data_IF_383204311660
#
_entry.id   IF_383204311660
#
_cell.length_a   1.000
_cell.length_b   1.000
_cell.length_c   1.000
_cell.angle_alpha   90.00
_cell.angle_beta   90.00
_cell.angle_gamma   90.00
#
_symmetry.space_group_name_H-M   'P 1'
#
loop_
_entity.id
_entity.type
_entity.pdbx_description
1 polymer ?
#
# COMPACT_ATOMS: atom_id res chain seq x y z
N UNK A 1 19.32 14.17 -20.46
CA UNK A 1 19.28 13.16 -19.73
C UNK A 1 20.33 12.10 -19.86
N UNK A 2 20.15 11.64 -18.77
CA UNK A 2 21.03 10.43 -18.67
C UNK A 2 20.03 8.56 -19.10
N UNK A 3 20.10 8.57 -20.30
CA UNK A 3 19.74 7.43 -20.24
C UNK A 3 20.47 6.35 -19.65
N UNK A 4 20.02 5.87 -18.31
CA UNK A 4 20.26 4.63 -17.32
C UNK A 4 20.14 3.91 -18.03
N UNK A 5 21.55 2.35 -18.81
CA UNK A 5 21.11 1.23 -19.08
C UNK A 5 20.36 0.78 -18.49
N UNK A 6 19.07 0.35 -19.27
CA UNK A 6 18.14 -0.47 -19.15
C UNK A 6 18.42 -2.02 -18.96
N UNK A 7 18.49 -2.37 -17.53
CA UNK A 7 19.39 -3.70 -17.20
C UNK A 7 18.64 -4.64 -18.05
N UNK A 8 18.90 -5.42 -18.85
CA UNK A 8 18.52 -5.98 -19.82
C UNK A 8 16.94 -7.10 -19.45
N UNK A 9 16.19 -6.04 -19.53
CA UNK A 9 14.43 -7.03 -19.20
C UNK A 9 14.39 -8.49 -19.40
N UNK A 10 14.80 -9.10 -18.24
CA UNK A 10 14.11 -10.89 -18.68
C UNK A 10 12.86 -11.39 -19.54
N UNK A 11 12.23 -10.42 -19.30
CA UNK A 11 10.96 -10.46 -19.88
C UNK A 11 10.97 -9.33 -21.29
N UNK A 12 9.90 -9.50 -22.46
CA UNK A 12 9.32 -8.79 -23.60
C UNK A 12 8.64 -8.09 -23.00
N UNK A 13 8.20 -7.34 -24.21
CA UNK A 13 6.79 -6.78 -23.70
C UNK A 13 5.58 -7.29 -24.14
N UNK A 14 5.52 -8.45 -24.92
CA UNK A 14 4.75 -9.37 -25.15
C UNK A 14 4.31 -10.29 -23.65
N UNK A 15 5.69 -10.81 -23.20
CA UNK A 15 5.76 -11.14 -22.15
C UNK A 15 5.04 -10.73 -20.68
N UNK A 16 5.56 -9.38 -21.04
CA UNK A 16 4.75 -9.07 -19.29
C UNK A 16 3.04 -8.05 -19.64
N UNK A 17 2.72 -8.30 -21.13
CA UNK A 17 1.45 -8.56 -21.37
C UNK A 17 0.83 -9.61 -20.86
N UNK A 18 1.14 -11.09 -21.06
CA UNK A 18 0.82 -11.39 -20.68
C UNK A 18 0.91 -12.07 -19.01
N UNK A 19 1.89 -12.03 -18.83
CA UNK A 19 2.13 -12.21 -17.22
C UNK A 19 0.82 -10.87 -16.43
N UNK A 20 0.81 -10.31 -16.59
CA UNK A 20 -0.27 -8.92 -16.41
C UNK A 20 -1.53 -9.30 -16.63
N UNK A 21 -2.18 -10.16 -17.07
CA UNK A 21 -3.49 -10.97 -17.57
C UNK A 21 -3.42 -11.95 -16.17
N UNK A 22 -2.35 -12.95 -16.21
CA UNK A 22 -2.23 -13.80 -14.99
C UNK A 22 -2.32 -13.50 -14.05
N UNK A 23 -1.93 -12.06 -13.82
CA UNK A 23 -1.41 -12.18 -12.56
C UNK A 23 -2.82 -11.13 -12.05
N UNK A 24 -3.69 -11.98 -11.13
CA UNK A 24 -4.63 -11.53 -10.21
C UNK A 24 -4.58 -10.43 -9.43
N UNK A 25 -3.19 -10.31 -8.89
CA UNK A 25 -2.78 -9.76 -7.05
C UNK A 25 -2.63 -10.54 -6.31
N UNK A 26 -3.02 -11.96 -6.26
CA UNK A 26 -3.20 -12.61 -5.64
C UNK A 26 -1.27 -13.35 -5.30
N UNK A 27 -0.94 -13.65 -4.08
CA UNK A 27 0.24 -14.14 -3.50
C UNK A 27 0.67 -15.70 -4.12
N UNK A 28 -0.91 -16.58 -4.48
CA UNK A 28 -0.96 -17.82 -4.68
C UNK A 28 -0.97 -17.75 -6.20
N UNK A 29 -1.49 -16.76 -7.16
CA UNK A 29 -1.07 -16.04 -8.76
C UNK A 29 0.41 -16.05 -9.25
N UNK A 30 0.74 -15.42 -7.95
CA UNK A 30 2.32 -14.72 -7.94
C UNK A 30 3.14 -16.36 -7.98
N UNK A 31 3.19 -17.19 -6.81
CA UNK A 31 3.95 -18.25 -6.83
C UNK A 31 3.81 -19.23 -8.16
N UNK A 32 2.49 -18.95 -8.59
CA UNK A 32 1.67 -20.18 -9.51
C UNK A 32 2.65 -19.84 -11.07
N UNK A 33 2.84 -18.30 -11.35
CA UNK A 33 3.78 -17.72 -11.88
C UNK A 33 5.09 -17.41 -12.03
N UNK A 34 5.48 -17.38 -10.75
CA UNK A 34 7.33 -18.13 -9.84
C UNK A 34 7.20 -19.44 -10.84
N UNK A 35 6.53 -20.49 -10.43
CA UNK A 35 6.49 -22.08 -10.78
C UNK A 35 6.57 -22.06 -12.55
N UNK A 36 5.77 -21.36 -13.17
CA UNK A 36 5.77 -20.95 -14.65
C UNK A 36 6.82 -20.73 -15.42
N UNK A 37 7.58 -19.60 -14.81
CA UNK A 37 8.14 -18.94 -15.50
C UNK A 37 10.18 -19.33 -15.02
N UNK A 38 9.81 -19.45 -13.99
CA UNK A 38 10.87 -20.41 -13.45
C UNK A 38 11.63 -21.54 -14.89
N UNK A 39 10.78 -22.69 -14.80
CA UNK A 39 10.88 -23.77 -15.84
C UNK A 39 11.54 -23.09 -16.89
N UNK A 40 10.90 -21.84 -17.37
CA UNK A 40 11.62 -20.93 -18.78
C UNK A 40 12.84 -20.57 -18.47
N UNK A 41 12.86 -19.69 -17.91
CA UNK A 41 14.09 -18.79 -17.84
C UNK A 41 14.80 -18.65 -16.52
N UNK A 42 16.32 -18.62 -16.23
CA UNK A 42 16.83 -18.45 -15.04
C UNK A 42 17.06 -16.87 -14.08
N UNK A 43 16.62 -16.81 -13.05
CA UNK A 43 16.52 -15.90 -12.27
C UNK A 43 15.14 -14.70 -12.23
N UNK A 44 14.14 -15.86 -12.38
CA UNK A 44 12.90 -15.17 -12.69
C UNK A 44 12.35 -15.08 -10.53
N UNK A 45 11.93 -13.82 -10.45
CA UNK A 45 11.74 -13.61 -8.70
C UNK A 45 10.38 -13.05 -8.49
N UNK A 46 9.48 -13.29 -7.82
CA UNK A 46 8.05 -13.34 -7.46
C UNK A 46 8.56 -11.29 -7.38
N UNK A 47 9.81 -10.50 -7.20
CA UNK A 47 9.41 -9.11 -7.71
C UNK A 47 9.95 -8.64 -9.09
N UNK A 48 10.89 -9.47 -9.79
CA UNK A 48 10.67 -9.36 -11.31
C UNK A 48 9.26 -9.50 -12.28
N UNK A 49 8.63 -10.84 -11.40
CA UNK A 49 6.92 -10.70 -12.20
C UNK A 49 5.91 -9.54 -11.92
N UNK A 50 6.02 -8.97 -10.67
CA UNK A 50 5.41 -8.23 -10.16
C UNK A 50 5.63 -7.29 -10.93
N UNK A 51 6.85 -6.48 -11.44
CA UNK A 51 7.38 -5.69 -11.91
C UNK A 51 7.26 -5.61 -13.31
N UNK A 52 7.07 -6.92 -13.88
CA UNK A 52 6.85 -7.36 -15.34
C UNK A 52 5.28 -7.30 -15.38
N UNK A 53 4.29 -7.33 -14.41
CA UNK A 53 3.02 -6.94 -14.70
C UNK A 53 2.70 -6.10 -14.66
N UNK A 54 2.97 -5.32 -13.84
CA UNK A 54 3.06 -3.67 -13.95
C UNK A 54 3.18 -3.12 -14.87
N UNK A 55 4.28 -3.71 -15.81
CA UNK A 55 4.40 -3.29 -17.29
C UNK A 55 4.05 -3.21 -18.49
N UNK A 56 3.45 -4.21 -18.12
CA UNK A 56 2.12 -4.95 -18.90
C UNK A 56 0.76 -4.56 -18.62
N UNK A 57 0.76 -3.46 -17.80
CA UNK A 57 -0.69 -2.78 -17.40
C UNK A 57 -1.19 -3.35 -16.15
N UNK A 58 -0.63 -4.12 -15.54
CA UNK A 58 -1.17 -4.77 -14.43
C UNK A 58 -1.14 -3.24 -13.38
N UNK A 59 -2.56 -2.66 -13.20
CA UNK A 59 -2.13 -1.84 -12.60
C UNK A 59 -2.78 -2.10 -11.01
N UNK A 60 -2.46 -2.65 -9.66
CA UNK A 60 -2.88 -3.29 -8.40
C UNK A 60 -4.10 -2.25 -7.98
N UNK A 61 -5.00 -2.41 -8.14
CA UNK A 61 -6.35 -1.38 -8.13
C UNK A 61 -5.65 -0.91 -6.12
N UNK A 62 -5.23 0.25 -6.71
CA UNK A 62 -5.23 0.81 -5.45
C UNK A 62 -6.24 1.43 -4.79
N UNK A 63 -6.98 1.02 -3.82
CA UNK A 63 -8.05 1.04 -3.25
C UNK A 63 -7.42 1.38 -1.94
N UNK A 64 -6.05 2.24 -2.06
CA UNK A 64 -6.07 3.42 -0.96
C UNK A 64 -6.26 4.48 -1.99
N UNK A 65 -7.59 5.13 -1.59
CA UNK A 65 -8.17 6.57 -1.74
C UNK A 65 -7.08 7.49 -0.72
N UNK A 66 -5.90 7.90 -2.06
CA UNK A 66 -5.53 8.99 -1.73
C UNK A 66 -5.80 9.89 -0.44
N UNK A 67 -4.75 9.95 0.72
CA UNK A 67 -4.95 11.65 1.78
C UNK A 67 -4.55 12.97 0.36
N UNK A 68 -5.87 13.20 -0.03
CA UNK A 68 -5.39 14.31 -0.92
C UNK A 68 -6.20 15.87 -0.38
N UNK A 69 -7.53 15.56 0.37
CA UNK A 69 -7.96 16.61 0.87
C UNK A 69 -7.24 17.31 2.20
N UNK A 70 -7.22 18.88 2.01
CA UNK A 70 -5.85 19.22 3.02
C UNK A 70 -7.07 19.41 4.08
N UNK A 71 -7.96 19.41 4.10
CA UNK A 71 -9.39 19.16 5.41
C UNK A 71 -9.27 18.28 6.20
N UNK A 72 -9.30 17.02 5.64
CA UNK A 72 -9.20 15.81 6.31
C UNK A 72 -7.75 15.75 7.42
N UNK A 73 -6.89 16.36 6.73
CA UNK A 73 -5.49 16.64 7.46
C UNK A 73 -5.27 18.00 8.98
N UNK A 74 -6.14 18.68 8.62
CA UNK A 74 -6.44 19.67 9.51
C UNK A 74 -7.46 19.48 10.37
N UNK A 75 -8.55 18.29 10.23
CA UNK A 75 -9.29 17.59 10.80
C UNK A 75 -8.62 16.83 11.72
N UNK A 76 -7.76 16.00 11.48
CA UNK A 76 -6.52 15.15 11.77
C UNK A 76 -6.02 16.21 13.04
N UNK A 77 -4.82 17.07 12.69
CA UNK A 77 -4.88 18.18 13.20
C UNK A 77 -5.18 18.68 14.48
N UNK A 78 -6.51 18.79 14.30
CA UNK A 78 -8.17 19.65 15.33
C UNK A 78 -7.99 18.77 16.45
N UNK A 79 -8.19 17.19 16.19
CA UNK A 79 -9.30 16.28 16.82
C UNK A 79 -8.48 15.09 17.52
N UNK A 80 -7.36 14.90 16.72
CA UNK A 80 -6.01 13.71 17.08
C UNK A 80 -5.98 13.61 18.96
N UNK A 81 -6.02 15.34 19.54
CA UNK A 81 -6.09 15.37 20.54
C UNK A 81 -7.11 15.54 21.54
N UNK A 82 -8.27 15.01 20.50
CA UNK A 82 -9.75 15.41 21.41
C UNK A 82 -10.47 14.35 21.37
N UNK A 83 -9.94 13.32 20.12
CA UNK A 83 -11.23 11.82 20.27
C UNK A 83 -9.91 10.92 19.97
N UNK A 84 -10.53 9.56 20.49
CA UNK A 84 -9.29 8.34 20.19
C UNK A 84 -9.75 8.73 18.41
N UNK A 85 -8.44 7.45 17.96
CA UNK A 85 -8.09 7.52 16.51
C UNK A 85 -8.91 6.76 15.76
N UNK A 86 -9.55 5.89 16.63
CA UNK A 86 -10.68 5.31 16.08
C UNK A 86 -12.26 5.75 15.70
N UNK A 87 -12.94 6.85 16.70
CA UNK A 87 -13.55 7.66 15.98
C UNK A 87 -13.49 8.77 15.29
N UNK A 88 -12.15 8.98 14.84
CA UNK A 88 -11.49 9.72 14.02
C UNK A 88 -11.47 9.36 12.90
N UNK A 89 -11.23 7.77 12.72
CA UNK A 89 -10.75 6.75 11.58
C UNK A 89 -12.69 6.57 10.62
N UNK A 90 -13.47 6.64 11.72
CA UNK A 90 -14.74 6.36 11.39
C UNK A 90 -15.43 7.62 11.08
N UNK A 91 -15.18 8.74 11.49
CA UNK A 91 -15.84 9.78 10.75
C UNK A 91 -15.02 9.89 9.46
N UNK A 92 -13.78 9.51 8.98
CA UNK A 92 -12.83 10.16 7.74
C UNK A 92 -13.63 8.57 7.20
N UNK A 93 -14.22 7.71 7.53
CA UNK A 93 -14.48 6.35 6.88
C UNK A 93 -13.21 5.34 6.13
N UNK A 94 -12.02 5.96 6.96
CA UNK A 94 -10.55 5.40 7.15
C UNK A 94 -10.46 4.27 7.94
N UNK A 95 -10.10 3.02 7.94
CA UNK A 95 -9.18 2.27 8.90
C UNK A 95 -8.25 3.44 9.60
N UNK A 96 -8.40 3.01 11.10
CA UNK A 96 -7.37 3.32 12.34
C UNK A 96 -5.80 3.30 11.99
N UNK A 97 -5.53 2.38 10.94
CA UNK A 97 -4.15 1.88 10.82
C UNK A 97 -3.74 3.13 9.38
N UNK A 98 -4.85 3.37 8.32
CA UNK A 98 -4.25 4.61 7.59
C UNK A 98 -4.52 6.19 8.38
N UNK A 99 -5.10 6.45 9.41
CA UNK A 99 -5.18 7.43 10.17
C UNK A 99 -3.55 7.85 10.76
N UNK A 100 -3.28 6.58 11.64
CA UNK A 100 -1.82 6.71 12.55
C UNK A 100 -0.82 6.72 11.30
N UNK A 101 -0.63 6.12 9.55
CA UNK A 101 0.04 6.21 9.41
C UNK A 101 0.12 7.69 8.57
N UNK A 102 -0.88 7.90 8.46
CA UNK A 102 -1.00 9.32 7.77
C UNK A 102 -0.58 10.35 9.01
N UNK A 103 -1.09 10.11 10.14
CA UNK A 103 -0.42 11.17 11.28
C UNK A 103 0.92 11.06 11.55
N UNK A 104 1.95 10.15 11.24
CA UNK A 104 2.84 10.09 11.36
C UNK A 104 3.77 10.78 10.46
N UNK A 105 3.14 10.71 9.07
CA UNK A 105 3.60 11.42 8.01
C UNK A 105 3.44 12.84 8.07
N UNK A 106 2.23 13.75 9.02
CA UNK A 106 2.25 14.81 8.95
C UNK A 106 2.74 15.16 10.09
N UNK A 107 3.22 14.71 11.33
CA UNK A 107 3.99 14.67 12.60
C UNK A 107 3.42 14.78 13.28
N UNK A 108 1.74 14.57 13.26
CA UNK A 108 1.18 14.79 14.13
C UNK A 108 1.55 14.01 15.55
N UNK A 109 2.14 14.23 16.85
CA UNK A 109 2.41 13.92 17.74
C UNK A 109 1.43 13.73 18.79
N UNK A 110 0.52 12.55 19.39
CA UNK A 110 -0.08 12.71 20.92
C UNK A 110 1.27 13.17 22.07
N UNK A 111 1.03 14.11 22.26
CA UNK A 111 2.05 14.66 23.59
C UNK A 111 1.08 15.90 23.93
N UNK A 112 0.61 16.18 25.30
CA UNK A 112 0.94 15.98 27.04
C UNK A 112 0.23 16.06 27.10
N UNK A 113 -0.64 14.71 28.34
CA UNK A 113 -1.77 15.20 29.06
C UNK A 113 -1.49 13.92 29.69
N UNK A 114 -1.40 13.99 31.26
CA UNK A 114 -1.14 13.18 32.64
C UNK A 114 -3.22 13.56 32.84
N UNK A 115 -4.10 12.54 31.72
CA UNK A 115 -4.93 12.73 32.52
C UNK A 115 -5.77 11.40 31.90
N UNK A 116 -6.23 10.19 32.43
CA UNK A 116 -7.27 9.60 32.33
C UNK A 116 -7.99 8.68 31.12
N UNK A 117 -8.40 7.64 30.52
CA UNK A 117 -8.81 6.88 31.35
C UNK A 117 -8.71 5.13 31.26
N UNK A 118 -8.70 4.51 32.21
CA UNK A 118 -8.88 2.62 32.11
C UNK A 118 -10.34 2.90 32.34
N UNK A 119 -10.92 2.60 30.89
CA UNK A 119 -12.60 2.48 31.31
C UNK A 119 -12.65 1.49 29.85
N UNK A 120 -12.83 0.45 29.24
CA UNK A 120 -13.63 -0.53 29.63
C UNK A 120 -12.98 -1.86 30.20
N UNK A 121 -13.10 -2.22 31.49
CA UNK A 121 -13.24 -3.90 32.12
C UNK A 121 -15.24 -3.99 31.86
N UNK A 122 -15.55 -4.40 31.33
CA UNK A 122 -16.96 -4.78 30.92
C UNK A 122 -17.48 -6.16 30.36
N UNK A 123 -17.55 -6.99 30.77
CA UNK A 123 -17.90 -7.71 32.05
C UNK A 123 -17.66 -9.59 32.19
#
# INVERSE_FOLDING_TARGET
MADKPSRRSIYSSADCENIAGEYDGSTESLDALVEKWASLRVGVTRRNLMQAARRGGYAPSSLRKPWGDPAEDEFLRTNWHRLPGDEIARALGRTFESVNLRRKRIGVTRYDGDELTIKTLEE
#
